data_IF_204167532886
#
_entry.id   IF_204167532886
#
_cell.length_a   1.000
_cell.length_b   1.000
_cell.length_c   1.000
_cell.angle_alpha   90.00
_cell.angle_beta   90.00
_cell.angle_gamma   90.00
#
_symmetry.space_group_name_H-M   'P 1'
#
loop_
_entity.id
_entity.type
_entity.pdbx_description
1 polymer ?
#
# COMPACT_ATOMS: atom_id res chain seq x y z
N UNK A 1 0.10 6.19 -18.52
CA UNK A 1 -0.03 6.22 -17.11
C UNK A 1 -0.29 7.49 -16.98
N UNK A 2 -1.55 8.12 -16.64
CA UNK A 2 -2.27 9.35 -16.08
C UNK A 2 -2.15 8.58 -14.48
N UNK A 3 -2.39 10.30 -14.34
CA UNK A 3 -2.44 10.01 -12.67
C UNK A 3 -3.89 8.98 -12.48
N UNK A 4 -3.94 8.49 -11.22
CA UNK A 4 -5.37 7.95 -10.79
C UNK A 4 -5.72 8.19 -9.44
N UNK A 5 -4.61 9.12 -8.14
CA UNK A 5 -5.15 8.66 -6.51
C UNK A 5 -6.52 9.19 -6.83
N UNK A 6 -6.95 10.46 -7.01
CA UNK A 6 -8.56 11.01 -7.15
C UNK A 6 -9.73 9.50 -7.57
N UNK A 7 -9.25 9.33 -8.61
CA UNK A 7 -9.73 7.62 -8.98
C UNK A 7 -10.09 7.15 -8.13
N UNK A 8 -9.08 6.27 -7.40
CA UNK A 8 -8.68 5.70 -6.38
C UNK A 8 -9.97 5.60 -5.18
N UNK A 9 -9.82 7.58 -4.65
CA UNK A 9 -10.38 7.38 -3.59
C UNK A 9 -12.00 7.89 -3.69
N UNK A 10 -12.40 8.09 -4.62
CA UNK A 10 -14.08 7.90 -5.27
C UNK A 10 -14.61 6.28 -5.76
N UNK A 11 -13.84 5.72 -6.16
CA UNK A 11 -13.85 4.67 -6.12
C UNK A 11 -14.25 3.55 -5.27
N UNK A 12 -13.66 3.65 -4.17
CA UNK A 12 -13.63 2.90 -2.71
C UNK A 12 -14.79 3.74 -1.78
N UNK A 13 -15.35 5.41 -1.90
CA UNK A 13 -16.07 6.07 -1.10
C UNK A 13 -17.33 5.35 -0.52
N UNK A 14 -17.97 4.50 -1.36
CA UNK A 14 -18.95 3.90 -0.86
C UNK A 14 -19.44 2.55 -0.21
N UNK A 15 -17.59 2.23 0.36
CA UNK A 15 -17.72 1.54 0.67
C UNK A 15 -16.84 1.40 1.90
N UNK A 16 -16.25 2.74 2.56
CA UNK A 16 -15.62 3.35 3.40
C UNK A 16 -16.33 2.88 5.03
N UNK A 17 -15.66 2.79 5.74
CA UNK A 17 -16.33 2.54 7.22
C UNK A 17 -16.13 3.80 7.82
N UNK A 18 -17.20 4.58 8.04
CA UNK A 18 -17.75 5.95 9.09
C UNK A 18 -16.56 5.89 10.14
N UNK A 19 -15.99 4.75 10.80
CA UNK A 19 -15.40 5.13 11.77
C UNK A 19 -14.17 4.35 11.53
N UNK A 20 -13.95 4.90 10.59
CA UNK A 20 -12.04 5.26 10.42
C UNK A 20 -12.04 6.40 9.33
N UNK A 21 -13.12 6.30 7.93
CA UNK A 21 -12.72 7.92 7.65
C UNK A 21 -14.67 8.60 7.57
N UNK A 22 -14.19 9.40 8.36
CA UNK A 22 -15.94 10.27 8.44
C UNK A 22 -16.24 11.44 7.18
N UNK A 23 -17.27 11.49 6.52
CA UNK A 23 -17.19 12.71 5.27
C UNK A 23 -16.90 13.59 5.24
N UNK A 24 -16.49 14.31 6.61
CA UNK A 24 -15.53 15.35 5.87
C UNK A 24 -14.12 15.02 6.15
N UNK A 25 -13.46 13.97 7.11
CA UNK A 25 -11.90 13.17 6.97
C UNK A 25 -11.62 13.02 5.12
N UNK A 26 -12.86 12.20 4.54
CA UNK A 26 -12.89 11.92 3.04
C UNK A 26 -13.10 13.41 2.65
N UNK A 27 -13.61 14.25 2.30
CA UNK A 27 -14.15 15.84 1.66
C UNK A 27 -12.39 16.40 2.07
N UNK A 28 -11.79 16.34 3.38
CA UNK A 28 -10.32 16.76 3.03
C UNK A 28 -9.36 15.97 2.41
N UNK A 29 -9.29 14.97 2.61
CA UNK A 29 -8.72 13.52 1.82
C UNK A 29 -8.78 13.78 0.34
N UNK A 30 -9.99 13.96 -0.34
CA UNK A 30 -10.42 14.29 -1.30
C UNK A 30 -9.34 15.75 -2.15
N UNK A 31 -9.64 17.26 -1.41
CA UNK A 31 -8.95 17.77 -1.56
C UNK A 31 -7.68 18.35 -1.58
N UNK A 32 -7.25 17.27 -0.77
CA UNK A 32 -5.09 16.46 -0.62
C UNK A 32 -5.43 16.33 -1.84
N UNK A 33 -5.82 15.10 -2.19
CA UNK A 33 -5.47 14.21 -3.15
C UNK A 33 -5.45 14.65 -4.66
N UNK A 34 -6.44 15.60 -5.01
CA UNK A 34 -6.72 16.52 -6.09
C UNK A 34 -5.22 17.36 -6.77
N UNK A 35 -4.77 17.72 -5.39
CA UNK A 35 -3.38 17.96 -5.68
C UNK A 35 -2.60 17.49 -6.70
N UNK A 36 -2.67 16.07 -6.20
CA UNK A 36 -1.65 14.88 -7.05
C UNK A 36 -2.70 14.39 -7.67
N UNK A 37 -3.49 14.93 -8.53
CA UNK A 37 -4.86 14.26 -9.40
C UNK A 37 -3.44 13.75 -10.71
N UNK A 38 -2.63 14.09 -10.89
CA UNK A 38 -1.71 14.07 -11.82
C UNK A 38 -0.71 12.70 -11.75
N UNK A 39 -0.07 12.14 -10.32
CA UNK A 39 0.43 11.48 -10.10
C UNK A 39 -0.20 9.98 -10.22
N UNK A 40 0.74 8.77 -10.56
CA UNK A 40 0.39 7.98 -10.81
C UNK A 40 0.98 6.72 -9.36
N UNK A 41 0.12 6.26 -8.82
CA UNK A 41 0.30 5.45 -7.40
C UNK A 41 -0.07 3.86 -7.55
N UNK A 42 0.71 3.03 -7.41
CA UNK A 42 0.12 1.35 -7.69
C UNK A 42 -0.70 0.97 -5.78
N UNK A 43 -0.27 2.19 -5.29
CA UNK A 43 -0.73 1.33 -3.54
C UNK A 43 -0.98 2.73 -2.74
N UNK A 44 -2.03 2.55 -2.22
CA UNK A 44 -2.78 3.55 -0.83
C UNK A 44 -2.88 2.96 0.22
N UNK A 45 -2.21 3.55 1.05
CA UNK A 45 -2.74 3.17 2.72
C UNK A 45 -3.43 4.62 3.57
N UNK A 46 -4.43 4.04 4.34
CA UNK A 46 -4.98 4.84 5.19
C UNK A 46 -4.67 4.14 6.82
N UNK A 47 -3.81 5.03 6.94
CA UNK A 47 -3.41 4.99 8.66
C UNK A 47 -4.45 5.19 9.56
N UNK A 48 -4.56 4.36 10.37
CA UNK A 48 -5.80 4.96 12.02
C UNK A 48 -4.97 4.78 13.02
N UNK A 49 -5.22 5.97 13.75
CA UNK A 49 -5.27 5.41 15.15
C UNK A 49 -6.38 4.60 15.78
N UNK A 50 -6.12 3.30 16.09
CA UNK A 50 -6.87 2.78 17.35
C UNK A 50 -7.73 3.06 18.59
N UNK A 51 -7.11 3.89 19.25
CA UNK A 51 -6.91 4.43 20.40
C UNK A 51 -8.43 5.16 20.55
N UNK A 52 -8.47 6.26 19.80
CA UNK A 52 -9.26 6.98 19.97
C UNK A 52 -10.23 6.76 18.90
N UNK A 53 -11.58 7.64 18.92
CA UNK A 53 -12.77 7.63 18.31
C UNK A 53 -12.47 8.28 17.13
N UNK A 54 -11.95 9.55 17.00
CA UNK A 54 -11.80 10.21 15.71
C UNK A 54 -11.62 9.33 14.48
N UNK A 55 -12.72 9.70 13.52
CA UNK A 55 -12.58 8.99 12.17
C UNK A 55 -11.52 9.36 10.92
N UNK A 56 -10.17 9.71 11.88
CA UNK A 56 -9.26 10.35 11.27
C UNK A 56 -8.25 9.04 10.62
N UNK A 57 -7.64 9.73 9.36
CA UNK A 57 -6.47 8.73 9.00
C UNK A 57 -5.44 9.18 8.24
N UNK A 58 -3.78 9.36 8.58
CA UNK A 58 -3.18 9.78 7.27
C UNK A 58 -3.07 8.72 6.27
N UNK A 59 -2.74 9.64 5.01
CA UNK A 59 -3.10 9.25 3.73
C UNK A 59 -1.47 8.56 3.20
N UNK A 60 -0.76 7.73 2.87
CA UNK A 60 0.10 7.09 1.67
C UNK A 60 -0.02 6.75 0.77
N UNK A 61 1.04 6.95 0.02
CA UNK A 61 1.03 6.15 -1.30
C UNK A 61 2.23 6.10 -2.30
N UNK A 62 1.99 5.08 -2.41
CA UNK A 62 3.30 4.23 -3.31
C UNK A 62 3.88 4.26 -4.70
N UNK A 63 4.56 4.60 -5.34
CA UNK A 63 5.29 5.01 -6.47
C UNK A 63 6.55 4.72 -6.96
N UNK A 64 6.18 3.32 -7.99
CA UNK A 64 7.30 2.29 -8.25
C UNK A 64 8.10 3.20 -9.34
N UNK A 65 9.61 2.96 -9.25
CA UNK A 65 9.88 2.98 -10.24
C UNK A 65 9.73 3.38 -11.80
N UNK A 66 9.03 2.48 -12.49
CA UNK A 66 8.03 2.46 -13.37
C UNK A 66 7.34 3.48 -13.64
N UNK A 67 6.10 4.12 -12.69
CA UNK A 67 5.42 5.18 -12.65
C UNK A 67 6.50 6.50 -11.97
N UNK A 68 7.79 6.52 -12.26
CA UNK A 68 8.79 7.69 -12.21
C UNK A 68 8.34 8.87 -13.26
N UNK A 69 7.51 8.29 -15.06
CA UNK A 69 8.04 9.20 -15.40
C UNK A 69 6.35 10.30 -15.32
N UNK A 70 5.02 9.33 -14.66
CA UNK A 70 4.25 10.18 -14.23
C UNK A 70 4.20 10.83 -13.32
N UNK A 71 5.14 10.23 -12.04
CA UNK A 71 5.49 11.76 -11.06
C UNK A 71 6.05 12.79 -11.72
N UNK A 72 7.01 12.63 -12.70
CA UNK A 72 8.19 13.78 -13.01
C UNK A 72 6.94 14.60 -13.82
N UNK A 73 5.92 14.08 -14.84
CA UNK A 73 4.75 15.13 -15.12
C UNK A 73 4.68 15.48 -14.75
N UNK A 74 3.96 14.75 -13.24
CA UNK A 74 2.76 15.62 -12.11
C UNK A 74 3.91 16.64 -11.13
N UNK A 75 4.63 16.89 -11.15
CA UNK A 75 5.63 17.66 -10.67
C UNK A 75 5.79 18.73 -11.64
N UNK A 76 5.24 18.32 -12.79
CA UNK A 76 5.99 19.86 -13.50
C UNK A 76 4.38 20.56 -14.04
N UNK A 77 3.26 19.84 -13.65
CA UNK A 77 1.83 20.38 -13.92
C UNK A 77 1.80 22.00 -13.66
N UNK A 78 0.77 22.61 -13.91
CA UNK A 78 0.54 24.42 -13.28
C UNK A 78 -0.29 23.83 -12.05
N UNK A 79 -0.81 22.99 -11.39
CA UNK A 79 -1.22 22.58 -10.27
C UNK A 79 -0.30 22.66 -9.07
N UNK A 80 0.70 21.86 -9.60
CA UNK A 80 2.16 21.73 -8.91
C UNK A 80 3.21 22.52 -8.92
N UNK A 81 2.89 23.99 -10.01
CA UNK A 81 4.14 24.96 -9.90
C UNK A 81 3.74 25.69 -8.51
N UNK A 82 2.44 25.57 -7.99
CA UNK A 82 2.96 26.48 -6.52
C UNK A 82 3.14 26.04 -5.45
N UNK A 83 3.08 24.57 -5.81
CA UNK A 83 3.72 23.69 -4.24
C UNK A 83 5.00 23.65 -4.34
N UNK A 84 5.92 23.72 -5.78
CA UNK A 84 6.93 23.74 -5.97
C UNK A 84 7.86 24.94 -5.38
N UNK A 85 7.19 25.97 -4.94
CA UNK A 85 8.17 27.17 -4.27
C UNK A 85 8.16 26.60 -2.69
N UNK A 86 7.74 25.50 -2.28
CA UNK A 86 8.02 25.24 -0.80
C UNK A 86 9.66 23.98 -1.03
N UNK A 87 10.50 24.23 0.11
CA UNK A 87 11.90 23.81 0.23
C UNK A 87 11.56 22.14 0.37
N UNK A 88 9.99 21.51 0.95
CA UNK A 88 9.97 19.85 1.21
C UNK A 88 9.75 19.50 -0.26
N UNK A 89 9.19 20.16 -1.36
CA UNK A 89 8.89 19.79 -2.62
C UNK A 89 10.06 20.36 -3.31
N UNK A 90 10.85 21.28 -2.98
CA UNK A 90 12.14 21.24 -4.02
C UNK A 90 12.94 20.03 -3.90
N UNK A 91 13.25 19.50 -2.27
CA UNK A 91 13.97 18.27 -2.24
C UNK A 91 13.21 17.07 -2.93
N UNK A 92 12.35 16.75 -2.75
CA UNK A 92 11.51 15.70 -3.25
C UNK A 92 12.10 15.50 -4.95
N UNK A 93 11.66 17.09 -5.39
CA UNK A 93 11.89 17.24 -6.66
C UNK A 93 13.24 16.92 -7.14
N UNK A 94 14.20 17.36 -6.23
CA UNK A 94 15.74 16.86 -6.46
C UNK A 94 15.93 15.52 -6.27
N UNK A 95 15.27 14.70 -5.52
CA UNK A 95 15.44 13.21 -5.19
C UNK A 95 14.73 12.57 -6.29
N UNK A 96 13.69 13.25 -7.41
CA UNK A 96 12.98 12.61 -8.30
C UNK A 96 13.99 12.72 -9.30
N UNK A 97 14.74 13.77 -9.40
CA UNK A 97 15.71 13.84 -11.11
C UNK A 97 16.34 12.55 -10.77
N UNK A 98 17.09 12.25 -9.76
CA UNK A 98 18.25 11.83 -9.23
C UNK A 98 18.16 10.08 -8.76
N UNK A 99 16.58 9.97 -8.93
CA UNK A 99 16.46 8.37 -8.15
C UNK A 99 17.13 7.65 -8.60
N UNK A 100 17.88 6.84 -7.81
CA UNK A 100 18.89 5.79 -8.05
C UNK A 100 17.66 4.66 -8.68
N UNK A 101 18.47 3.87 -9.38
CA UNK A 101 17.77 2.46 -10.09
C UNK A 101 17.65 1.15 -9.44
N UNK A 102 18.09 1.47 -8.21
CA UNK A 102 18.70 0.29 -7.11
C UNK A 102 17.45 0.76 -6.05
N UNK A 103 16.46 1.76 -6.47
CA UNK A 103 15.53 2.15 -5.72
C UNK A 103 14.08 1.80 -6.14
N UNK A 104 13.52 0.47 -5.94
CA UNK A 104 11.98 0.18 -6.56
C UNK A 104 11.08 1.00 -6.54
N UNK A 105 10.66 1.83 -5.30
CA UNK A 105 9.91 2.26 -4.74
C UNK A 105 9.95 3.34 -3.91
N UNK A 106 8.87 4.42 -3.83
CA UNK A 106 9.28 5.46 -2.86
C UNK A 106 7.55 5.80 -2.44
N UNK A 107 7.59 6.53 -1.31
CA UNK A 107 6.43 6.49 -0.78
C UNK A 107 6.27 8.14 -0.03
N UNK A 108 5.13 8.99 -0.38
CA UNK A 108 4.84 9.98 0.26
C UNK A 108 3.42 9.99 1.12
N UNK A 109 3.95 9.91 2.96
CA UNK A 109 2.67 10.05 3.94
C UNK A 109 2.79 11.19 3.95
N UNK A 110 1.05 11.68 4.18
CA UNK A 110 0.43 12.64 4.40
C UNK A 110 -0.21 12.64 5.94
N UNK A 111 0.32 13.65 6.68
CA UNK A 111 0.18 13.29 8.01
C UNK A 111 -1.91 13.69 8.29
N UNK A 112 -3.16 13.64 9.00
CA UNK A 112 -4.17 13.89 8.13
C UNK A 112 -4.38 15.42 8.82
N UNK A 113 -3.50 15.97 9.79
CA UNK A 113 -2.94 17.76 9.70
C UNK A 113 -2.19 18.21 8.45
N UNK A 114 -1.76 17.17 7.77
CA UNK A 114 -1.85 18.60 6.36
C UNK A 114 -3.02 18.38 5.69
N UNK A 115 -3.90 17.87 5.80
CA UNK A 115 -5.31 18.32 4.75
C UNK A 115 -5.65 19.62 5.22
N UNK A 116 -5.49 20.51 5.70
CA UNK A 116 -6.02 21.90 6.38
C UNK A 116 -4.91 22.52 6.07
N UNK A 117 -3.53 22.07 5.17
CA UNK A 117 -2.70 23.46 4.88
C UNK A 117 -2.85 23.75 3.61
N UNK A 118 -2.77 24.93 2.83
CA UNK A 118 -2.46 25.02 1.32
C UNK A 118 -1.38 24.64 0.79
N UNK A 119 -0.03 24.03 1.67
CA UNK A 119 0.91 23.32 0.82
C UNK A 119 0.85 22.34 2.06
N UNK A 120 0.46 21.54 1.76
CA UNK A 120 0.13 19.86 2.66
C UNK A 120 1.71 19.37 1.98
N UNK A 121 2.61 18.97 3.28
CA UNK A 121 3.83 18.56 3.19
C UNK A 121 3.82 17.16 3.74
N UNK A 122 4.43 16.29 2.85
CA UNK A 122 4.69 14.89 2.96
C UNK A 122 5.93 14.41 4.01
N UNK A 123 5.74 13.23 4.83
CA UNK A 123 6.74 12.34 4.70
C UNK A 123 7.46 11.59 3.49
N UNK A 124 8.80 11.45 3.22
CA UNK A 124 9.36 10.97 2.45
C UNK A 124 9.96 9.69 2.82
N UNK A 125 9.36 8.08 2.27
CA UNK A 125 10.40 7.54 2.60
C UNK A 125 10.67 6.51 0.99
N UNK A 126 11.86 5.92 0.94
CA UNK A 126 12.20 5.12 0.01
C UNK A 126 12.53 3.65 0.28
N UNK A 127 12.74 2.50 -0.95
CA UNK A 127 12.84 1.28 -0.61
C UNK A 127 14.39 1.36 -0.45
N UNK A 128 14.34 0.59 0.51
CA UNK A 128 15.83 0.45 0.93
C UNK A 128 16.50 -1.07 1.12
N UNK A 129 16.10 -1.82 0.58
CA UNK A 129 16.41 -3.12 0.13
C UNK A 129 18.18 -3.50 -0.31
N UNK A 130 18.05 -2.75 -1.21
CA UNK A 130 19.55 -3.10 -1.51
C UNK A 130 20.63 -2.09 -0.66
N UNK A 131 20.50 -1.56 0.20
CA UNK A 131 21.21 -0.64 1.07
C UNK A 131 22.07 -1.95 2.26
N UNK A 132 20.88 -2.82 2.90
CA UNK A 132 22.15 -3.77 3.43
C UNK A 132 21.53 -5.08 2.52
N UNK A 133 22.58 -6.32 2.54
CA UNK A 133 23.06 -7.42 1.85
C UNK A 133 23.67 -8.40 2.70
N UNK A 134 23.29 -9.00 3.83
CA UNK A 134 24.33 -9.88 4.55
C UNK A 134 25.13 -8.87 5.19
N UNK A 135 26.42 -9.49 5.17
CA UNK A 135 27.16 -8.22 6.27
C UNK A 135 27.65 -6.92 5.40
N UNK A 136 27.02 -6.80 3.91
CA UNK A 136 27.65 -5.64 2.88
C UNK A 136 26.29 -4.55 3.83
N UNK A 137 26.83 -3.21 3.46
CA UNK A 137 26.21 -2.54 3.89
C UNK A 137 26.21 -0.93 3.09
N UNK A 138 25.83 -0.88 1.82
CA UNK A 138 26.02 0.14 0.74
C UNK A 138 25.58 1.79 1.47
N UNK A 139 26.43 2.48 2.13
CA UNK A 139 26.53 3.62 2.87
C UNK A 139 26.32 4.61 1.86
N UNK A 140 26.89 4.41 0.65
CA UNK A 140 26.89 5.09 -0.82
C UNK A 140 25.57 5.56 -1.57
N UNK A 141 25.19 4.35 -1.33
CA UNK A 141 23.96 4.20 -2.00
C UNK A 141 22.86 5.04 -0.96
N UNK A 142 22.73 5.03 0.60
CA UNK A 142 22.14 5.46 1.66
C UNK A 142 22.35 7.36 1.65
N UNK A 143 23.65 7.14 2.01
CA UNK A 143 23.83 8.91 2.13
C UNK A 143 23.71 9.39 0.19
N UNK A 144 23.87 9.05 -0.44
CA UNK A 144 23.50 9.21 -2.13
C UNK A 144 22.01 9.75 -1.87
N UNK A 145 20.91 8.66 -1.59
CA UNK A 145 19.42 8.71 -1.37
C UNK A 145 19.03 10.40 -0.79
N UNK A 146 19.44 10.06 0.81
CA UNK A 146 19.31 11.27 2.09
C UNK A 146 20.17 12.57 1.23
N UNK A 147 20.96 12.86 0.51
CA UNK A 147 21.47 14.28 0.33
C UNK A 147 20.59 15.38 -0.50
N UNK A 148 19.67 14.29 -1.23
CA UNK A 148 18.29 15.22 -1.89
C UNK A 148 17.24 15.97 -0.81
N UNK A 149 17.44 14.77 0.48
CA UNK A 149 15.90 15.10 1.15
C UNK A 149 16.93 16.01 2.39
N UNK A 150 17.85 15.78 2.82
CA UNK A 150 18.23 16.59 4.19
C UNK A 150 19.79 17.28 3.43
N UNK A 151 19.74 18.54 3.99
CA UNK A 151 20.84 19.35 3.58
C UNK A 151 22.13 18.60 4.49
N UNK A 152 23.82 18.90 3.68
CA UNK A 152 24.49 18.18 4.01
C UNK A 152 25.30 18.51 5.63
N UNK A 153 24.87 19.84 6.77
CA UNK A 153 24.48 19.37 8.07
C UNK A 153 24.11 18.97 9.13
N UNK A 154 23.08 18.59 8.58
CA UNK A 154 21.99 17.90 9.06
C UNK A 154 22.92 16.03 8.70
N UNK A 155 22.81 15.77 7.30
CA UNK A 155 23.35 14.45 7.06
C UNK A 155 24.70 14.21 7.55
N UNK A 156 25.83 15.19 7.94
CA UNK A 156 26.60 14.70 8.46
C UNK A 156 26.74 14.63 10.18
N UNK A 157 25.70 15.44 10.61
CA UNK A 157 25.43 14.91 12.44
C UNK A 157 24.63 13.31 12.51
N UNK A 158 24.08 12.87 11.35
CA UNK A 158 23.36 11.47 11.37
C UNK A 158 24.32 10.81 10.87
N UNK A 159 25.11 10.92 10.48
CA UNK A 159 25.90 10.04 9.32
C UNK A 159 26.56 8.73 10.53
N UNK A 160 27.38 8.89 11.94
CA UNK A 160 27.43 8.39 12.70
C UNK A 160 26.56 7.39 13.52
N UNK A 161 25.20 7.87 14.04
CA UNK A 161 24.09 7.15 14.32
C UNK A 161 23.27 6.27 13.28
N UNK A 162 23.50 6.58 12.04
CA UNK A 162 22.97 5.87 11.15
C UNK A 162 23.67 4.72 10.93
N UNK A 163 24.78 4.76 10.47
CA UNK A 163 25.87 3.99 10.13
C UNK A 163 25.82 2.90 11.81
N UNK A 164 25.79 3.22 12.94
CA UNK A 164 25.67 2.70 14.32
C UNK A 164 24.81 1.56 14.13
N UNK A 165 23.66 2.21 13.93
CA UNK A 165 22.27 1.06 13.81
C UNK A 165 22.64 -0.05 12.79
N UNK A 166 22.64 0.65 11.51
CA UNK A 166 22.20 -0.46 10.24
C UNK A 166 23.58 -1.33 10.79
N UNK A 167 24.70 -1.02 10.87
CA UNK A 167 26.32 -1.79 10.78
C UNK A 167 25.61 -3.56 12.36
N UNK A 168 24.38 -3.08 12.93
CA UNK A 168 24.27 -3.50 13.98
C UNK A 168 23.18 -4.14 13.76
N UNK A 169 22.44 -4.05 12.78
CA UNK A 169 21.25 -4.95 11.91
C UNK A 169 22.00 -6.87 11.82
N UNK A 170 20.95 -7.83 12.44
CA UNK A 170 21.39 -9.34 12.14
C UNK A 170 21.87 -9.17 10.51
N UNK A 171 23.03 -10.14 10.78
CA UNK A 171 23.00 -10.18 9.02
C UNK A 171 22.60 -10.64 8.23
N UNK A 172 21.72 -11.66 8.48
CA UNK A 172 20.02 -11.83 7.73
C UNK A 172 19.10 -10.78 7.55
N UNK A 173 18.73 -9.84 8.28
CA UNK A 173 18.27 -8.77 8.12
C UNK A 173 19.06 -7.41 7.89
N UNK A 174 17.89 -7.02 6.37
CA UNK A 174 17.95 -5.87 5.73
C UNK A 174 17.17 -4.69 5.86
N UNK A 175 17.23 -3.56 5.36
CA UNK A 175 16.34 -2.73 5.55
C UNK A 175 14.76 -2.48 4.83
N UNK A 176 14.10 -2.62 5.61
CA UNK A 176 12.92 -2.41 4.06
C UNK A 176 12.88 -1.15 3.75
N UNK A 177 12.77 0.19 4.58
CA UNK A 177 12.75 1.29 4.08
C UNK A 177 13.53 2.30 4.61
N UNK A 178 13.55 3.59 4.43
CA UNK A 178 14.23 4.95 4.96
C UNK A 178 14.00 5.93 5.08
N UNK A 179 13.76 6.78 5.78
CA UNK A 179 12.45 8.33 5.73
C UNK A 179 13.23 9.64 6.11
N UNK A 180 12.96 10.00 5.09
CA UNK A 180 12.98 11.57 5.97
C UNK A 180 11.43 12.51 6.52
N UNK A 181 11.58 12.55 7.47
CA UNK A 181 10.30 13.20 7.97
C UNK A 181 10.02 14.37 7.69
N UNK A 182 10.22 15.17 7.04
CA UNK A 182 10.40 16.45 6.33
C UNK A 182 8.51 16.96 6.79
N UNK A 183 7.70 16.25 7.09
CA UNK A 183 6.73 17.53 7.42
C UNK A 183 6.26 17.85 9.22
N UNK A 184 6.95 16.86 9.42
CA UNK A 184 7.32 16.82 10.95
C UNK A 184 8.63 17.27 11.36
N UNK A 185 9.75 17.09 11.40
CA UNK A 185 11.43 17.31 11.94
C UNK A 185 12.18 16.88 11.00
N UNK A 186 13.08 17.70 10.66
CA UNK A 186 14.10 17.58 9.68
C UNK A 186 15.54 17.13 10.31
N UNK A 187 15.45 16.86 11.52
CA UNK A 187 16.63 16.56 12.38
C UNK A 187 16.62 15.33 12.28
N UNK A 188 15.90 14.67 12.01
CA UNK A 188 16.36 12.56 11.96
C UNK A 188 15.64 12.11 10.87
N UNK A 189 16.23 10.76 10.61
CA UNK A 189 15.40 9.85 9.47
C UNK A 189 15.17 8.74 10.28
N UNK A 190 13.61 8.54 10.01
CA UNK A 190 13.48 7.08 10.22
C UNK A 190 13.89 5.86 9.35
N UNK A 191 13.82 4.72 10.16
CA UNK A 191 14.39 3.30 10.00
C UNK A 191 13.58 2.44 10.02
N UNK A 192 13.57 1.24 9.20
CA UNK A 192 12.52 0.38 9.12
C UNK A 192 13.34 -0.66 8.62
N UNK A 193 12.97 -1.77 9.53
CA UNK A 193 14.07 -2.83 9.47
C UNK A 193 13.50 -3.94 8.48
N UNK A 194 14.05 -4.91 7.95
CA UNK A 194 13.52 -5.82 7.55
C UNK A 194 12.99 -6.41 8.38
N UNK A 195 12.18 -7.89 8.29
CA UNK A 195 11.34 -9.30 9.00
C UNK A 195 12.48 -9.36 10.32
N UNK A 196 11.87 -9.34 11.28
CA UNK A 196 12.93 -9.92 12.42
C UNK A 196 12.07 -10.77 13.35
N UNK A 197 12.71 -12.00 13.90
CA UNK A 197 11.96 -12.79 14.72
C UNK A 197 12.00 -11.90 15.58
N UNK A 198 10.73 -12.50 17.15
CA UNK A 198 11.02 -11.55 18.71
C UNK A 198 12.33 -11.83 18.93
N UNK A 199 13.33 -12.79 18.97
CA UNK A 199 14.28 -12.63 19.52
C UNK A 199 15.70 -12.15 18.81
N UNK A 200 15.30 -12.03 17.79
CA UNK A 200 16.26 -10.80 16.70
C UNK A 200 16.07 -9.20 17.43
N UNK A 201 14.48 -8.59 17.28
CA UNK A 201 14.05 -6.96 17.78
C UNK A 201 14.27 -6.94 18.90
N UNK A 202 14.08 -8.56 20.22
CA UNK A 202 15.09 -7.78 21.44
C UNK A 202 16.29 -7.69 21.38
N UNK A 203 17.29 -8.83 21.16
CA UNK A 203 18.50 -8.60 20.44
C UNK A 203 19.39 -7.42 20.10
N UNK A 204 18.63 -7.24 18.84
CA UNK A 204 18.47 -5.78 18.41
C UNK A 204 18.86 -4.76 19.00
N UNK A 205 17.43 -4.51 19.65
CA UNK A 205 17.08 -2.93 20.17
C UNK A 205 18.07 -2.82 21.80
N UNK A 206 18.31 -4.13 22.18
CA UNK A 206 19.80 -4.40 23.32
C UNK A 206 20.91 -3.81 22.55
N UNK A 207 21.40 -4.12 21.63
CA UNK A 207 22.71 -3.83 21.00
C UNK A 207 22.78 -2.43 20.34
N UNK A 208 21.97 -1.96 19.82
CA UNK A 208 22.00 -0.30 19.91
C UNK A 208 21.01 0.53 21.14
N UNK A 209 21.49 -0.06 21.91
CA UNK A 209 21.12 0.72 23.60
C UNK A 209 19.81 1.30 24.05
N UNK A 210 18.78 0.64 23.20
CA UNK A 210 17.30 0.91 23.35
C UNK A 210 17.12 0.39 25.32
N UNK A 211 16.86 1.57 25.98
CA UNK A 211 16.30 1.52 27.09
C UNK A 211 15.16 0.77 27.71
N UNK A 212 14.18 0.62 27.25
CA UNK A 212 12.89 0.37 27.70
C UNK A 212 12.66 -1.24 27.38
N UNK A 213 13.34 -2.20 27.04
CA UNK A 213 13.21 -3.71 26.72
C UNK A 213 12.48 -4.15 27.34
N UNK A 214 12.00 -3.79 29.06
CA UNK A 214 11.11 -4.76 29.30
C UNK A 214 9.42 -4.72 28.66
N UNK A 215 9.60 -3.88 28.31
CA UNK A 215 8.15 -3.18 27.39
C UNK A 215 7.50 -3.90 26.05
N UNK A 216 8.93 -4.71 25.40
CA UNK A 216 9.04 -5.62 24.42
C UNK A 216 8.05 -6.96 25.12
N UNK A 217 8.52 -7.54 26.24
CA UNK A 217 7.67 -8.60 26.48
C UNK A 217 6.28 -8.19 26.45
N UNK A 218 6.04 -7.16 27.33
CA UNK A 218 4.48 -6.72 27.25
C UNK A 218 3.90 -7.15 25.59
N UNK A 219 4.38 -6.00 24.81
CA UNK A 219 4.12 -5.89 23.26
C UNK A 219 4.29 -7.22 22.85
N UNK A 220 5.16 -8.07 22.86
CA UNK A 220 4.94 -9.35 22.58
C UNK A 220 3.88 -10.75 23.13
N UNK A 221 4.09 -10.58 24.01
CA UNK A 221 2.71 -10.76 24.96
C UNK A 221 1.46 -10.65 24.09
N UNK A 222 1.19 -9.83 23.86
CA UNK A 222 0.00 -9.03 23.52
C UNK A 222 -0.45 -9.39 22.21
N UNK A 223 0.86 -9.95 21.22
CA UNK A 223 0.31 -9.42 19.77
C UNK A 223 0.84 -11.10 19.02
N UNK A 224 2.10 -11.52 19.53
CA UNK A 224 3.00 -12.51 19.02
C UNK A 224 2.02 -13.92 18.34
N UNK A 225 0.51 -14.13 19.35
CA UNK A 225 -0.14 -15.20 19.19
C UNK A 225 -0.89 -14.83 18.14
N UNK A 226 -1.33 -13.94 17.56
CA UNK A 226 -1.92 -13.18 16.63
C UNK A 226 -1.22 -13.43 15.15
N UNK A 227 0.12 -13.18 15.48
CA UNK A 227 1.21 -12.53 14.24
C UNK A 227 1.59 -13.63 13.79
N UNK A 228 2.13 -13.76 12.60
CA UNK A 228 2.97 -14.65 11.74
C UNK A 228 4.73 -14.66 12.34
N UNK A 229 4.79 -14.36 13.73
CA UNK A 229 5.99 -14.38 13.54
C UNK A 229 7.20 -12.82 13.82
N UNK A 230 7.00 -12.28 12.20
CA UNK A 230 7.86 -11.51 11.78
C UNK A 230 7.22 -10.18 11.80
N UNK A 231 8.82 -9.53 12.17
CA UNK A 231 8.20 -7.77 12.63
C UNK A 231 9.09 -7.14 11.84
N UNK A 232 8.47 -5.74 11.20
CA UNK A 232 9.00 -4.58 10.82
C UNK A 232 9.40 -3.77 12.15
N UNK A 233 10.62 -3.25 12.27
CA UNK A 233 10.99 -2.32 13.51
C UNK A 233 10.78 -1.28 13.01
N UNK A 234 10.54 0.28 13.20
CA UNK A 234 10.38 1.46 13.26
C UNK A 234 10.86 2.21 13.88
N UNK A 235 12.04 3.12 13.80
CA UNK A 235 12.23 4.16 15.20
C UNK A 235 13.17 5.61 14.11
N UNK A 236 13.20 6.53 14.49
CA UNK A 236 13.90 7.55 14.03
C UNK A 236 15.15 7.53 14.61
N UNK A 237 16.19 8.27 14.14
CA UNK A 237 17.96 8.29 14.59
C UNK A 237 18.24 9.84 14.22
N UNK A 238 18.80 10.01 15.59
CA UNK A 238 19.06 12.01 15.75
C UNK A 238 20.45 11.44 15.81
N UNK A 239 20.97 13.17 15.83
CA UNK A 239 22.35 13.11 16.73
C UNK A 239 22.38 13.10 17.58
N UNK A 240 21.11 12.77 18.08
CA UNK A 240 21.33 12.18 19.96
C UNK A 240 21.14 10.21 19.70
N UNK A 241 21.11 9.80 18.59
CA UNK A 241 20.73 8.39 18.36
C UNK A 241 19.91 8.10 18.67
N UNK A 242 18.94 6.61 18.15
CA UNK A 242 17.79 6.12 18.04
C UNK A 242 16.70 6.43 19.17
N UNK A 243 16.14 6.89 18.64
CA UNK A 243 14.59 7.15 19.58
C UNK A 243 14.61 6.27 20.56
N UNK A 244 13.72 7.08 21.67
CA UNK A 244 13.10 5.89 22.94
C UNK A 244 12.12 5.63 22.37
N UNK A 245 11.25 6.18 21.02
CA UNK A 245 9.93 5.63 20.39
C UNK A 245 10.55 4.96 19.69
N UNK A 246 9.60 3.44 19.71
CA UNK A 246 9.77 2.59 18.30
C UNK A 246 8.40 2.10 17.91
N UNK A 247 8.25 1.34 16.68
CA UNK A 247 7.29 0.81 16.20
C UNK A 247 7.09 -0.75 16.12
N UNK A 248 6.64 -1.21 16.20
CA UNK A 248 6.29 -2.85 15.85
C UNK A 248 5.65 -2.82 14.92
N UNK A 249 5.70 -3.55 13.27
CA UNK A 249 4.84 -3.49 12.47
C UNK A 249 4.68 -5.01 12.24
N UNK A 250 3.58 -5.27 12.02
CA UNK A 250 3.35 -6.85 11.78
C UNK A 250 2.16 -7.19 11.20
N UNK A 251 1.87 -8.60 10.05
CA UNK A 251 0.68 -8.66 9.75
C UNK A 251 0.23 -10.00 10.37
N UNK A 252 -1.12 -10.01 10.73
CA UNK A 252 -1.61 -11.47 11.14
C UNK A 252 -1.36 -12.70 10.69
N UNK A 253 -1.24 -13.83 11.52
CA UNK A 253 -0.50 -14.99 10.38
C UNK A 253 -1.82 -15.59 9.78
N UNK A 254 -3.06 -15.29 10.16
CA UNK A 254 -4.27 -16.31 9.83
C UNK A 254 -5.32 -14.38 9.48
N UNK A 255 -6.53 -14.45 8.48
CA UNK A 255 -7.09 -13.43 8.67
C UNK A 255 -8.34 -13.97 9.55
N UNK A 256 -8.54 -15.44 10.14
CA UNK A 256 -9.08 -15.34 11.10
C UNK A 256 -8.96 -15.27 12.49
N UNK A 257 -7.73 -14.99 12.45
CA UNK A 257 -7.08 -14.28 13.82
C UNK A 257 -7.45 -12.80 14.34
N UNK A 258 -8.28 -11.67 13.39
CA UNK A 258 -8.85 -10.71 13.32
C UNK A 258 -9.62 -10.14 14.04
N UNK A 259 -10.46 -10.73 14.43
CA UNK A 259 -11.12 -10.39 15.07
C UNK A 259 -10.69 -10.83 16.84
N UNK A 260 -10.02 -12.32 17.17
CA UNK A 260 -9.62 -12.51 18.56
C UNK A 260 -8.88 -11.34 18.64
N UNK A 261 -7.66 -10.80 17.77
CA UNK A 261 -7.10 -9.75 17.72
C UNK A 261 -7.58 -8.56 18.32
N UNK A 262 -8.60 -8.15 17.75
CA UNK A 262 -9.18 -6.52 17.77
C UNK A 262 -9.76 -6.41 19.29
N UNK A 263 -10.45 -7.86 19.65
CA UNK A 263 -11.08 -7.69 20.65
C UNK A 263 -10.07 -7.77 21.56
N UNK A 264 -8.77 -8.32 21.73
CA UNK A 264 -7.66 -8.32 22.79
C UNK A 264 -7.10 -6.81 22.82
N UNK A 265 -6.96 -6.33 21.87
CA UNK A 265 -6.96 -4.65 21.95
C UNK A 265 -7.84 -3.81 22.78
N UNK A 266 -9.04 -4.47 22.89
CA UNK A 266 -10.23 -3.56 23.27
C UNK A 266 -9.69 -3.76 24.65
N UNK A 267 -9.81 -5.09 25.58
CA UNK A 267 -9.60 -5.72 26.14
C UNK A 267 -8.32 -4.61 27.51
N UNK A 268 -7.60 -4.66 26.07
CA UNK A 268 -5.88 -3.37 26.76
C UNK A 268 -5.88 -2.55 26.95
N UNK A 269 -7.39 -2.06 26.43
CA UNK A 269 -7.70 -0.46 25.77
C UNK A 269 -6.56 0.43 25.05
N UNK A 270 -6.14 -0.38 24.02
CA UNK A 270 -5.46 -0.44 22.74
C UNK A 270 -6.68 0.01 21.10
N UNK A 271 -7.33 -0.39 21.54
CA UNK A 271 -8.75 0.06 20.75
C UNK A 271 -9.54 0.45 21.16
N UNK A 272 -10.90 1.36 20.67
CA UNK A 272 -11.45 1.39 21.37
C UNK A 272 -12.87 0.29 20.48
N UNK A 273 -14.07 0.22 20.73
CA UNK A 273 -15.35 -1.00 20.27
C UNK A 273 -15.53 0.07 18.56
N UNK A 274 -15.79 1.43 18.76
CA UNK A 274 -15.92 1.77 17.54
C UNK A 274 -14.48 1.51 16.32
N UNK A 275 -13.32 1.82 17.22
CA UNK A 275 -12.28 2.03 15.72
C UNK A 275 -12.21 -0.04 15.42
N UNK A 276 -12.49 -0.64 16.57
CA UNK A 276 -12.64 -1.89 16.34
C UNK A 276 -13.49 -2.53 14.87
N UNK A 277 -15.12 -1.96 15.10
CA UNK A 277 -15.60 -2.20 14.42
C UNK A 277 -15.87 -1.44 12.45
N UNK A 278 -15.49 -0.33 12.45
CA UNK A 278 -14.46 0.18 11.15
C UNK A 278 -13.47 -0.62 10.77
N UNK A 279 -12.00 -1.39 11.53
CA UNK A 279 -11.33 -2.12 10.81
C UNK A 279 -12.18 -3.60 10.68
N UNK A 280 -12.90 -4.09 11.08
CA UNK A 280 -13.70 -5.29 10.58
C UNK A 280 -14.24 -5.01 9.45
N UNK A 281 -14.71 -4.14 9.23
CA UNK A 281 -15.78 -3.87 7.76
C UNK A 281 -14.55 -3.45 6.83
N UNK A 282 -13.34 -3.15 7.08
CA UNK A 282 -12.56 -2.69 6.02
C UNK A 282 -12.63 -3.39 4.76
N UNK A 283 -11.86 -4.25 5.00
CA UNK A 283 -11.79 -5.20 3.71
C UNK A 283 -13.17 -6.07 2.45
N UNK A 284 -12.66 -5.61 1.63
CA UNK A 284 -13.64 -6.12 0.52
C UNK A 284 -12.65 -5.26 -0.86
N UNK A 285 -13.92 -6.34 -1.80
CA UNK A 285 -13.07 -5.58 -3.35
C UNK A 285 -14.42 -5.27 -4.19
N UNK A 286 -14.28 -4.09 -5.31
CA UNK A 286 -14.89 -3.45 -5.63
C UNK A 286 -14.29 -2.94 -7.18
N UNK A 287 -15.34 -3.09 -8.20
CA UNK A 287 -15.20 -2.85 -9.53
C UNK A 287 -15.39 -1.47 -9.91
N UNK A 288 -14.07 -1.02 -10.78
CA UNK A 288 -13.90 0.29 -11.04
C UNK A 288 -13.01 0.70 -12.54
N UNK A 289 -14.04 1.51 -13.62
CA UNK A 289 -13.50 2.28 -14.22
C UNK A 289 -12.68 3.24 -13.69
N UNK A 290 -11.14 2.94 -14.41
CA UNK A 290 -10.15 4.40 -14.04
C UNK A 290 -9.75 4.96 -15.01
N UNK A 291 -10.09 5.01 -16.04
CA UNK A 291 -10.32 5.94 -17.14
C UNK A 291 -9.32 5.06 -18.01
N UNK A 292 -9.19 5.69 -19.05
CA UNK A 292 -8.69 4.67 -20.66
C UNK A 292 -7.30 4.24 -20.31
N UNK A 293 -6.22 4.97 -19.35
CA UNK A 293 -5.09 4.27 -19.15
C UNK A 293 -5.21 3.30 -18.29
N UNK A 294 -6.16 2.63 -17.56
CA UNK A 294 -6.12 1.86 -16.78
C UNK A 294 -7.21 0.88 -16.75
N UNK A 295 -8.31 1.18 -17.41
CA UNK A 295 -9.18 0.29 -17.89
C UNK A 295 -10.47 0.06 -16.52
N UNK A 296 -10.98 -1.08 -17.17
CA UNK A 296 -11.68 -1.99 -15.86
C UNK A 296 -10.43 -2.40 -14.79
N UNK A 297 -10.60 -1.99 -13.76
CA UNK A 297 -10.12 -2.02 -12.40
C UNK A 297 -10.72 -2.79 -11.15
N UNK A 298 -10.00 -4.34 -10.91
CA UNK A 298 -10.69 -4.25 -9.00
C UNK A 298 -10.39 -3.28 -8.02
N UNK A 299 -10.30 -2.64 -7.76
CA UNK A 299 -9.97 -1.97 -6.44
C UNK A 299 -10.19 -3.33 -5.14
N UNK A 300 -8.93 -3.68 -4.71
CA UNK A 300 -9.25 -4.58 -3.28
C UNK A 300 -8.55 -3.67 -1.88
N UNK A 301 -9.41 -3.63 -0.90
CA UNK A 301 -9.18 -3.02 0.15
C UNK A 301 -9.15 -4.18 1.38
N UNK A 302 -7.98 -4.26 2.10
CA UNK A 302 -7.54 -5.37 3.18
C UNK A 302 -6.69 -4.59 3.90
N UNK A 303 -6.32 -5.30 4.73
CA UNK A 303 -5.61 -4.45 6.29
C UNK A 303 -4.46 -4.94 5.72
N UNK A 304 -3.29 -4.20 5.48
CA UNK A 304 -1.67 -4.04 5.04
C UNK A 304 -0.75 -4.82 6.44
N UNK A 305 -1.06 -4.08 7.29
CA UNK A 305 -1.01 -4.25 8.45
C UNK A 305 -0.99 -3.59 9.86
N UNK A 306 -0.46 -4.22 10.85
CA UNK A 306 -0.84 -3.29 12.34
C UNK A 306 0.51 -3.03 13.07
N UNK A 307 0.44 -1.81 13.61
CA UNK A 307 1.63 -1.58 14.61
C UNK A 307 0.94 -1.02 16.02
N UNK A 308 2.29 -1.75 16.63
CA UNK A 308 1.82 -1.50 17.94
C UNK A 308 3.11 -0.04 18.73
N UNK A 309 3.29 1.03 18.48
CA UNK A 309 4.14 1.70 19.11
C UNK A 309 4.34 1.61 20.36
N UNK A 310 5.53 1.96 20.98
CA UNK A 310 5.52 2.66 22.46
C UNK A 310 7.05 3.46 22.69
N UNK A 311 6.48 4.43 23.57
CA UNK A 311 7.15 5.75 23.79
C UNK A 311 6.73 5.84 25.35
N UNK A 312 8.17 6.24 26.29
CA UNK A 312 7.72 6.25 27.76
C UNK A 312 7.20 7.23 28.48
N UNK A 313 6.70 8.87 27.05
CA UNK A 313 5.94 9.57 27.88
C UNK A 313 4.61 9.04 26.86
N UNK A 314 4.21 8.47 25.69
CA UNK A 314 2.82 7.79 25.68
C UNK A 314 2.32 6.84 25.74
N UNK A 315 3.14 5.72 26.11
CA UNK A 315 2.75 4.43 26.36
C UNK A 315 2.71 3.47 24.86
N UNK A 316 1.84 2.72 24.90
CA UNK A 316 1.20 1.63 24.18
C UNK A 316 0.71 2.72 23.39
N UNK A 317 0.53 2.78 21.67
CA UNK A 317 -0.54 3.10 20.80
C UNK A 317 -0.24 1.86 20.09
N UNK A 318 -1.90 1.44 19.23
CA UNK A 318 -2.10 0.77 18.47
C UNK A 318 -2.40 1.37 17.34
N UNK A 319 -2.02 1.32 16.00
CA UNK A 319 -2.45 1.71 14.37
C UNK A 319 -3.07 0.33 13.60
N UNK A 320 -3.62 0.66 12.81
CA UNK A 320 -4.06 -0.22 11.27
C UNK A 320 -3.79 0.46 10.27
N UNK A 321 -3.16 -0.40 9.32
CA UNK A 321 -2.54 0.28 7.59
C UNK A 321 -3.24 -0.77 7.35
N UNK A 322 -4.24 0.40 6.48
CA UNK A 322 -5.83 -0.28 6.06
C UNK A 322 -5.09 0.10 4.05
N UNK A 323 -5.07 -0.85 3.55
CA UNK A 323 -4.12 -0.43 1.95
C UNK A 323 -5.71 -0.49 1.12
N UNK A 324 -5.48 0.05 -0.06
CA UNK A 324 -5.97 -0.12 -1.01
C UNK A 324 -5.42 -0.18 -2.48
N UNK A 325 -5.53 -1.39 -2.99
CA UNK A 325 -4.91 -1.53 -4.09
C UNK A 325 -5.44 -1.97 -5.43
N UNK A 326 -5.10 -1.57 -6.64
CA UNK A 326 -5.97 -2.04 -7.90
C UNK A 326 -5.58 -2.54 -8.82
N UNK A 327 -6.20 -3.77 -8.95
CA UNK A 327 -5.35 -4.80 -10.02
C UNK A 327 -5.76 -4.35 -11.19
N UNK A 328 -5.40 -4.12 -12.47
CA UNK A 328 -5.29 -3.87 -14.16
C UNK A 328 -5.35 -4.61 -15.07
N UNK A 329 -6.94 -4.98 -15.60
CA UNK A 329 -7.24 -5.69 -16.23
C UNK A 329 -5.77 -5.56 -17.54
N UNK A 330 -6.06 -4.22 -18.07
CA UNK A 330 -4.62 -4.09 -19.14
C UNK A 330 -3.18 -4.29 -18.89
N UNK A 331 -2.98 -4.60 -17.66
CA UNK A 331 -1.61 -5.16 -17.15
C UNK A 331 -1.55 -6.38 -17.35
N UNK A 332 -2.51 -7.58 -16.83
CA UNK A 332 -2.58 -8.77 -16.86
C UNK A 332 -2.76 -8.87 -18.62
N UNK A 333 -2.85 -8.31 -19.59
CA UNK A 333 -3.19 -8.76 -21.02
C UNK A 333 -1.55 -8.21 -21.72
N UNK A 334 -0.81 -7.51 -20.91
CA UNK A 334 0.40 -7.56 -21.41
C UNK A 334 2.03 -8.66 -20.83
N UNK A 335 1.65 -9.07 -19.41
CA UNK A 335 2.42 -9.83 -18.92
C UNK A 335 2.17 -10.99 -19.66
N UNK A 336 1.70 -11.54 -20.38
CA UNK A 336 1.87 -12.84 -20.95
C UNK A 336 1.87 -13.16 -22.50
N UNK A 337 1.95 -11.98 -23.20
CA UNK A 337 2.65 -11.54 -24.58
C UNK A 337 4.11 -11.99 -24.12
N UNK A 338 4.60 -13.25 -24.57
CA UNK A 338 5.79 -14.00 -24.95
C UNK A 338 6.37 -15.04 -23.66
N UNK A 339 6.24 -16.27 -24.03
CA UNK A 339 7.71 -17.09 -24.03
C UNK A 339 7.88 -17.10 -25.60
N UNK A 340 9.24 -16.65 -25.73
CA UNK A 340 10.00 -17.53 -27.13
C UNK A 340 10.21 -18.22 -27.44
N UNK A 341 9.92 -19.52 -26.48
CA UNK A 341 10.49 -21.20 -26.30
C UNK A 341 9.53 -22.40 -27.06
N UNK A 342 7.84 -21.78 -27.54
CA UNK A 342 8.00 -22.97 -28.21
C UNK A 342 8.00 -22.94 -29.79
N UNK A 343 9.07 -22.10 -30.37
CA UNK A 343 8.78 -22.40 -31.94
C UNK A 343 10.42 -23.14 -32.00
N UNK A 344 9.82 -24.49 -31.80
CA UNK A 344 10.41 -25.54 -32.25
C UNK A 344 9.61 -26.97 -32.90
N UNK A 345 9.18 -26.59 -33.69
CA UNK A 345 8.23 -27.65 -34.87
C UNK A 345 7.23 -28.12 -34.27
N UNK A 346 5.90 -27.36 -35.11
CA UNK A 346 4.63 -27.69 -35.77
C UNK A 346 4.26 -27.12 -36.61
N UNK A 347 3.49 -27.27 -37.55
CA UNK A 347 2.26 -26.02 -38.12
C UNK A 347 1.31 -25.76 -36.91
N UNK A 348 1.26 -24.93 -35.92
CA UNK A 348 -0.11 -24.65 -35.43
C UNK A 348 -1.03 -23.39 -36.28
N UNK A 349 -1.72 -23.75 -36.28
CA UNK A 349 -2.73 -22.40 -36.22
C UNK A 349 -2.23 -21.37 -35.52
N UNK A 350 -2.48 -19.89 -36.12
CA UNK A 350 -1.98 -18.94 -35.53
C UNK A 350 -3.08 -18.72 -34.83
N UNK A 351 -3.13 -19.09 -33.46
CA UNK A 351 -3.97 -18.83 -31.80
C UNK A 351 -3.42 -17.80 -31.64
N UNK A 352 -4.53 -16.29 -32.45
CA UNK A 352 -4.67 -15.44 -31.89
C UNK A 352 -4.94 -15.44 -30.42
N UNK A 353 -4.44 -14.97 -29.43
CA UNK A 353 -4.87 -14.14 -28.49
C UNK A 353 -5.85 -13.05 -28.70
N UNK A 354 -6.51 -12.78 -27.41
CA UNK A 354 -7.40 -11.89 -27.76
C UNK A 354 -7.13 -10.23 -27.40
N UNK A 355 -6.39 -9.70 -27.82
CA UNK A 355 -5.85 -7.89 -27.76
C UNK A 355 -6.72 -7.25 -26.45
N UNK A 356 -6.15 -6.11 -25.98
CA UNK A 356 -6.93 -5.80 -24.31
C UNK A 356 -8.56 -5.24 -25.06
N UNK A 357 -8.32 -5.08 -25.72
CA UNK A 357 -9.54 -4.24 -26.20
C UNK A 357 -10.76 -4.75 -26.57
N UNK A 358 -10.34 -6.16 -27.17
CA UNK A 358 -11.22 -7.02 -27.25
C UNK A 358 -11.75 -7.90 -26.09
N UNK A 359 -10.61 -8.01 -25.63
CA UNK A 359 -11.26 -9.15 -23.71
C UNK A 359 -12.18 -7.83 -23.08
N UNK A 360 -11.64 -6.44 -22.99
CA UNK A 360 -12.77 -5.34 -22.43
C UNK A 360 -13.74 -5.46 -22.91
N UNK A 361 -14.08 -6.00 -24.09
CA UNK A 361 -15.60 -5.88 -25.21
C UNK A 361 -16.06 -7.59 -24.26
N UNK A 362 -15.47 -8.47 -24.40
CA UNK A 362 -15.90 -9.39 -23.38
C UNK A 362 -16.68 -9.63 -22.24
N UNK A 363 -15.46 -8.72 -21.20
CA UNK A 363 -15.99 -8.33 -19.86
C UNK A 363 -17.30 -7.96 -20.01
N UNK A 364 -17.36 -6.60 -20.59
CA UNK A 364 -18.33 -5.63 -20.71
C UNK A 364 -19.48 -6.69 -20.97
N UNK A 365 -19.67 -7.39 -22.10
CA UNK A 365 -20.70 -8.82 -22.59
C UNK A 365 -20.82 -9.91 -21.05
N UNK A 366 -20.04 -9.68 -20.21
CA UNK A 366 -20.01 -10.75 -18.82
C UNK A 366 -20.70 -10.51 -18.10
N UNK A 367 -20.02 -9.40 -17.94
CA UNK A 367 -20.86 -8.37 -16.81
C UNK A 367 -22.24 -8.08 -16.89
N UNK A 368 -22.98 -7.31 -18.45
CA UNK A 368 -24.17 -7.42 -18.65
C UNK A 368 -24.92 -8.43 -18.22
N UNK A 369 -24.26 -9.31 -18.76
CA UNK A 369 -25.19 -11.29 -18.80
C UNK A 369 -25.61 -11.72 -17.45
N UNK A 370 -24.14 -11.41 -16.56
CA UNK A 370 -24.02 -12.22 -14.92
C UNK A 370 -25.33 -10.89 -13.95
N UNK A 371 -25.23 -9.74 -14.69
CA UNK A 371 -26.41 -8.73 -14.18
C UNK A 371 -27.99 -9.19 -13.84
N UNK A 372 -28.34 -10.12 -15.41
CA UNK A 372 -29.25 -10.37 -15.67
C UNK A 372 -29.24 -11.66 -15.40
N UNK A 373 -28.48 -12.88 -15.69
CA UNK A 373 -28.76 -14.31 -15.77
C UNK A 373 -28.39 -14.62 -14.13
N UNK A 374 -28.96 -15.17 -13.70
CA UNK A 374 -28.69 -15.92 -12.04
C UNK A 374 -27.33 -17.19 -12.14
N UNK A 375 -27.70 -18.23 -13.39
CA UNK A 375 -27.19 -19.02 -13.59
C UNK A 375 -25.78 -18.72 -14.32
N UNK A 376 -25.61 -18.18 -15.14
CA UNK A 376 -24.38 -17.33 -16.01
C UNK A 376 -23.85 -16.72 -14.85
N UNK A 377 -24.17 -16.05 -13.71
CA UNK A 377 -23.24 -15.25 -12.60
C UNK A 377 -22.62 -16.41 -11.98
N UNK A 378 -23.01 -17.44 -11.60
CA UNK A 378 -22.81 -18.58 -10.76
C UNK A 378 -21.55 -18.60 -11.55
N UNK A 379 -21.91 -19.37 -12.65
CA UNK A 379 -20.69 -19.70 -13.79
C UNK A 379 -19.78 -19.07 -13.60
N UNK A 380 -19.50 -17.56 -13.76
CA UNK A 380 -18.81 -17.02 -13.52
C UNK A 380 -17.86 -17.05 -12.57
N UNK A 381 -18.62 -17.08 -11.26
CA UNK A 381 -17.30 -17.10 -9.60
C UNK A 381 -17.25 -18.69 -9.33
N UNK A 382 -18.32 -20.07 -10.10
CA UNK A 382 -17.47 -21.05 -9.83
C UNK A 382 -16.31 -21.67 -10.87
N UNK A 383 -17.12 -20.82 -11.88
CA UNK A 383 -15.51 -21.27 -13.42
C UNK A 383 -15.50 -20.19 -14.15
N UNK A 384 -15.16 -19.17 -14.03
CA UNK A 384 -14.56 -18.11 -14.85
C UNK A 384 -14.22 -18.62 -16.33
N UNK A 385 -13.27 -19.21 -16.50
CA UNK A 385 -13.03 -19.83 -18.09
C UNK A 385 -13.93 -20.68 -18.63
N UNK A 386 -14.72 -20.89 -18.21
CA UNK A 386 -15.74 -21.29 -18.84
C UNK A 386 -17.03 -20.62 -19.31
N UNK A 387 -17.13 -19.48 -18.18
CA UNK A 387 -17.82 -18.08 -18.73
C UNK A 387 -17.42 -17.16 -19.88
N UNK A 388 -16.21 -17.35 -19.61
CA UNK A 388 -15.76 -16.17 -20.50
C UNK A 388 -15.54 -17.21 -21.94
N UNK A 389 -15.30 -18.39 -21.99
CA UNK A 389 -15.17 -19.47 -23.21
C UNK A 389 -16.97 -19.25 -23.91
N UNK A 390 -17.98 -18.95 -22.86
CA UNK A 390 -18.92 -18.66 -23.49
C UNK A 390 -19.26 -17.61 -24.09
N UNK A 391 -18.50 -16.69 -24.41
CA UNK A 391 -18.59 -15.26 -24.61
C UNK A 391 -17.19 -14.87 -25.81
N UNK A 392 -16.42 -16.14 -26.43
CA UNK A 392 -16.04 -15.84 -27.10
C UNK A 392 -16.69 -16.70 -28.41
N UNK A 393 -16.37 -16.20 -29.85
CA UNK A 393 -16.73 -16.46 -30.81
C UNK A 393 -15.45 -17.55 -31.22
N UNK A 394 -15.20 -18.98 -30.85
CA UNK A 394 -14.00 -19.26 -31.75
C UNK A 394 -12.94 -19.88 -30.71
N UNK A 395 -11.79 -20.33 -31.00
CA UNK A 395 -10.95 -21.03 -29.97
C UNK A 395 -9.83 -19.83 -29.88
N UNK A 396 -10.10 -19.14 -29.07
CA UNK A 396 -9.07 -18.12 -28.41
C UNK A 396 -8.59 -18.43 -27.16
N UNK A 397 -7.34 -18.22 -26.94
CA UNK A 397 -7.05 -18.54 -25.85
C UNK A 397 -7.06 -17.26 -24.78
N UNK A 398 -8.14 -17.92 -23.85
CA UNK A 398 -8.03 -17.33 -22.22
C UNK A 398 -7.12 -17.62 -21.56
N UNK A 399 -6.83 -16.32 -20.77
CA UNK A 399 -6.00 -16.40 -19.63
C UNK A 399 -6.32 -17.05 -18.51
N UNK A 400 -5.28 -17.82 -18.10
CA UNK A 400 -6.08 -18.99 -16.92
C UNK A 400 -6.01 -18.92 -15.57
N UNK A 401 -5.69 -17.13 -14.98
CA UNK A 401 -5.83 -16.36 -14.06
C UNK A 401 -6.89 -15.74 -13.86
N UNK A 402 -8.05 -15.39 -14.58
CA UNK A 402 -9.03 -14.44 -14.50
C UNK A 402 -9.86 -15.23 -13.39
N UNK A 403 -10.40 -14.26 -12.53
CA UNK A 403 -11.32 -14.91 -11.65
C UNK A 403 -12.07 -13.85 -11.01
N UNK A 404 -13.67 -14.21 -11.23
CA UNK A 404 -14.91 -13.32 -11.28
C UNK A 404 -15.11 -13.31 -9.74
N UNK A 405 -15.45 -11.74 -8.73
CA UNK A 405 -15.78 -11.86 -7.47
C UNK A 405 -16.88 -11.23 -7.68
N UNK A 406 -17.83 -11.36 -6.14
CA UNK A 406 -18.86 -10.56 -5.96
C UNK A 406 -18.18 -9.41 -5.44
N UNK A 407 -19.11 -7.94 -5.61
CA UNK A 407 -18.47 -6.99 -4.88
C UNK A 407 -18.76 -7.29 -3.33
N UNK A 408 -18.03 -6.83 -2.72
CA UNK A 408 -17.47 -7.05 -1.06
C UNK A 408 -17.13 -8.20 -0.53
N UNK A 409 -16.95 -9.08 -1.42
CA UNK A 409 -16.54 -10.40 -1.49
C UNK A 409 -15.19 -10.72 -0.52
N UNK A 410 -14.95 -11.76 -0.04
CA UNK A 410 -13.54 -12.12 0.66
C UNK A 410 -12.56 -11.91 -0.12
N UNK A 411 -11.18 -11.33 0.08
CA UNK A 411 -10.52 -11.19 -0.74
C UNK A 411 -9.35 -12.31 -1.30
N UNK A 412 -9.13 -11.91 -2.66
CA UNK A 412 -8.00 -12.90 -3.15
C UNK A 412 -7.10 -13.46 -2.85
N UNK A 413 -6.04 -14.36 -2.19
CA UNK A 413 -5.23 -14.83 -1.85
C UNK A 413 -3.90 -14.99 -3.44
N UNK A 414 -4.72 -15.26 -4.23
CA UNK A 414 -3.72 -15.28 -5.39
C UNK A 414 -4.56 -15.06 -6.96
N UNK A 415 -4.16 -14.31 -7.27
CA UNK A 415 -4.84 -14.11 -9.11
C UNK A 415 -5.46 -12.50 -9.30
N UNK A 416 -6.06 -12.89 -10.70
CA UNK A 416 -6.36 -11.23 -11.20
C UNK A 416 -8.01 -11.75 -11.43
N UNK A 417 -8.09 -10.32 -10.81
CA UNK A 417 -9.65 -10.62 -10.14
C UNK A 417 -10.85 -9.71 -11.01
N UNK A 418 -12.23 -10.12 -11.70
CA UNK A 418 -13.05 -9.04 -12.17
C UNK A 418 -13.85 -9.21 -11.41
N UNK A 419 -14.31 -7.73 -10.40
CA UNK A 419 -15.52 -7.68 -10.18
C UNK A 419 -16.87 -7.60 -10.97
N UNK A 420 -17.69 -8.34 -10.42
CA UNK A 420 -19.01 -8.35 -11.21
C UNK A 420 -19.67 -7.23 -10.61
N UNK A 421 -20.40 -6.58 -11.21
CA UNK A 421 -21.62 -5.91 -10.82
C UNK A 421 -22.50 -6.34 -10.34
N UNK A 422 -23.37 -5.56 -9.88
CA UNK A 422 -24.52 -6.45 -8.78
C UNK A 422 -25.36 -6.96 -9.44
N UNK A 423 -26.15 -7.81 -9.26
CA UNK A 423 -26.81 -8.46 -10.23
C UNK A 423 -28.51 -8.01 -9.66
N UNK A 424 -29.03 -7.68 -10.61
CA UNK A 424 -30.16 -6.69 -10.95
C UNK A 424 -31.39 -8.47 -11.26
N UNK A 425 -32.07 -8.42 -10.58
CA UNK A 425 -33.24 -9.45 -10.82
C UNK A 425 -33.71 -8.05 -12.01
N UNK A 426 -34.42 -9.28 -13.15
CA UNK A 426 -34.70 -8.40 -14.42
C UNK A 426 -36.48 -8.28 -13.87
N UNK A 427 -37.26 -8.42 -12.88
CA UNK A 427 -38.24 -7.91 -12.49
C UNK A 427 -37.84 -6.53 -11.90
N UNK A 428 -37.37 -6.23 -11.67
CA UNK A 428 -36.60 -4.75 -11.00
C UNK A 428 -36.33 -3.62 -12.57
N UNK A 429 -36.29 -4.24 -13.50
CA UNK A 429 -36.06 -3.33 -14.61
C UNK A 429 -37.35 -3.28 -15.51
N UNK A 430 -38.20 -4.09 -15.17
CA UNK A 430 -39.89 -3.80 -16.05
C UNK A 430 -41.19 -3.52 -15.68
N UNK A 431 -40.58 -2.99 -13.54
CA UNK A 431 -41.28 -1.55 -13.56
C UNK A 431 -43.69 -2.93 -13.14
N UNK A 432 -43.15 -4.32 -13.08
CA UNK A 432 -44.15 -5.00 -12.61
C UNK A 432 -43.97 -5.63 -11.31
#
# INVERSE_FOLDING_TARGET
>A
MNGNIVNYLEGILPSLPPEIISPETYSKLYKLCAVFQDFAASEYIMETSLNKDAAEADFSFRILTGEKPCLTKGLRSDIFSTLSANETWMRIIEFVKDWPQDIEDVWLEMDYGECDKDIPQPCFFFNASQVKKGHYVDHDLLFGALKHLLDQEQLDKLRVNLKGVIDRLPTEVGLFQVGAMLARNRDRVRIFTGELTREQTVQYLDNIGWASLSQLDRLFEAVHQYSDGQYILDFDVSEQGASEKIGINFGLGKTTMLLPFMEGLVEQRWCTDIKKRGVLSWSGCRGSFLGDDYGYTALIKDISHFKISYSPEEGFKAKAYLRVAGIYLKELLKAKAVPNWLHAGEQQAEIKQPGYKEMQNIFKKIAQKAMLEKDFRQLCLSDSKAAIQKMINGNAVIPDNIVFLEEDGDGIEDGFAYVLPPFIKPSWLSGK
#
